data_IF_112490011539
#
_entry.id   IF_112490011539
#
_cell.length_a   1.000
_cell.length_b   1.000
_cell.length_c   1.000
_cell.angle_alpha   90.00
_cell.angle_beta   90.00
_cell.angle_gamma   90.00
#
_symmetry.space_group_name_H-M   'P 1'
#
loop_
_entity.id
_entity.type
_entity.pdbx_description
1 polymer ?
#
# COMPACT_ATOMS: atom_id res chain seq x y z
N UNK A 1 -0.71 9.72 -13.56
CA UNK A 1 -0.23 10.83 -12.48
C UNK A 1 0.28 11.68 -13.68
N UNK A 2 1.58 11.12 -14.31
CA UNK A 2 2.18 11.87 -15.76
C UNK A 2 1.20 12.24 -16.78
N UNK A 3 0.30 11.41 -17.62
CA UNK A 3 -0.54 11.81 -18.35
C UNK A 3 -1.68 12.84 -17.87
N UNK A 4 -1.97 12.95 -16.36
CA UNK A 4 -2.96 13.78 -15.41
C UNK A 4 -2.43 15.30 -15.68
N UNK A 5 -1.28 15.03 -15.03
CA UNK A 5 -0.27 16.23 -15.21
C UNK A 5 0.01 17.19 -16.87
N UNK A 6 0.51 16.79 -17.45
CA UNK A 6 0.54 16.69 -18.72
C UNK A 6 -0.72 17.59 -19.13
N UNK A 7 -1.84 16.61 -19.18
CA UNK A 7 -3.08 17.44 -19.40
C UNK A 7 -3.54 18.33 -19.21
N UNK A 8 -3.55 18.59 -17.38
CA UNK A 8 -3.85 19.89 -16.92
C UNK A 8 -2.47 20.90 -16.82
N UNK A 9 -1.58 20.88 -17.30
CA UNK A 9 -1.05 22.09 -18.22
C UNK A 9 -1.62 22.30 -19.73
N UNK A 10 -1.90 21.31 -20.27
CA UNK A 10 -2.42 21.61 -21.56
C UNK A 10 -3.81 22.41 -21.85
N UNK A 11 -4.44 21.50 -21.04
CA UNK A 11 -6.10 21.73 -20.88
C UNK A 11 -6.79 22.54 -19.29
N UNK A 12 -6.41 23.04 -18.93
CA UNK A 12 -6.43 23.06 -17.46
C UNK A 12 -6.46 21.50 -16.29
N UNK A 13 -7.36 21.97 -15.18
CA UNK A 13 -8.17 21.03 -14.11
C UNK A 13 -8.88 20.17 -14.65
N UNK A 14 -9.73 20.95 -15.26
CA UNK A 14 -11.40 20.26 -15.59
C UNK A 14 -10.95 19.15 -17.27
N UNK A 15 -9.97 19.62 -17.45
CA UNK A 15 -9.90 18.74 -19.00
C UNK A 15 -9.07 17.66 -17.99
N UNK A 16 -8.43 17.65 -17.60
CA UNK A 16 -7.37 16.44 -16.71
C UNK A 16 -8.43 15.38 -16.35
N UNK A 17 -9.17 16.06 -15.34
CA UNK A 17 -10.38 15.52 -14.77
C UNK A 17 -10.99 14.61 -15.49
N UNK A 18 -11.67 15.15 -16.63
CA UNK A 18 -12.48 15.09 -17.92
C UNK A 18 -11.42 13.29 -18.58
N UNK A 19 -10.61 13.76 -18.87
CA UNK A 19 -9.62 12.89 -19.37
C UNK A 19 -9.50 11.60 -18.43
N UNK A 20 -9.42 11.85 -17.17
CA UNK A 20 -8.85 10.53 -16.19
C UNK A 20 -10.43 9.49 -16.30
N UNK A 21 -11.85 10.66 -16.33
CA UNK A 21 -12.85 10.11 -15.91
C UNK A 21 -12.82 9.26 -17.24
N UNK A 22 -12.90 9.76 -18.68
CA UNK A 22 -13.09 8.74 -19.56
C UNK A 22 -12.25 7.60 -20.07
N UNK A 23 -10.95 8.02 -19.34
CA UNK A 23 -9.90 6.45 -19.26
C UNK A 23 -10.63 5.23 -18.24
N UNK A 24 -11.31 6.04 -17.04
CA UNK A 24 -11.83 5.03 -16.12
C UNK A 24 -13.29 4.59 -16.68
N UNK A 25 -13.81 5.23 -16.96
CA UNK A 25 -15.39 4.82 -17.85
C UNK A 25 -15.01 3.28 -19.20
N UNK A 26 -13.86 4.10 -19.81
CA UNK A 26 -13.37 3.14 -21.19
C UNK A 26 -12.98 1.54 -20.31
N UNK A 27 -11.85 1.94 -19.38
CA UNK A 27 -11.49 0.41 -18.79
C UNK A 27 -12.95 0.01 -18.30
N UNK A 28 -13.95 0.65 -17.42
CA UNK A 28 -15.02 -0.10 -17.15
C UNK A 28 -15.81 -0.69 -17.91
N UNK A 29 -16.16 -0.29 -19.11
CA UNK A 29 -16.47 -0.77 -20.32
C UNK A 29 -15.82 -2.18 -20.50
N UNK A 30 -14.75 -2.37 -20.89
CA UNK A 30 -13.69 -3.24 -21.26
C UNK A 30 -13.59 -4.69 -20.05
N UNK A 31 -13.72 -3.90 -18.85
CA UNK A 31 -13.71 -5.01 -17.79
C UNK A 31 -15.24 -6.02 -18.48
N UNK A 32 -16.14 -4.98 -18.17
CA UNK A 32 -17.50 -5.60 -18.11
C UNK A 32 -17.58 -6.46 -19.07
N UNK A 33 -16.99 -5.93 -20.61
CA UNK A 33 -17.25 -6.88 -21.84
C UNK A 33 -16.00 -8.01 -22.04
N UNK A 34 -15.18 -7.99 -21.17
CA UNK A 34 -13.94 -9.12 -20.92
C UNK A 34 -13.78 -9.75 -19.64
N UNK A 35 -15.04 -9.67 -18.81
CA UNK A 35 -14.86 -10.66 -17.58
C UNK A 35 -15.76 -11.83 -17.87
N UNK A 36 -14.89 -13.14 -17.64
CA UNK A 36 -15.51 -14.49 -18.18
C UNK A 36 -16.96 -14.68 -16.46
N UNK A 37 -17.91 -15.06 -16.76
CA UNK A 37 -18.62 -15.67 -16.13
C UNK A 37 -18.19 -16.23 -14.92
N UNK A 38 -18.08 -16.11 -13.43
CA UNK A 38 -17.60 -16.56 -12.83
C UNK A 38 -18.16 -17.94 -12.27
N UNK A 39 -17.44 -18.84 -12.08
CA UNK A 39 -17.57 -20.18 -12.16
C UNK A 39 -18.03 -20.61 -11.10
N UNK A 40 -17.20 -20.06 -10.08
CA UNK A 40 -17.04 -20.28 -8.58
C UNK A 40 -17.74 -20.01 -7.35
N UNK A 41 -18.67 -18.75 -8.25
CA UNK A 41 -19.17 -17.93 -7.56
C UNK A 41 -20.65 -18.29 -7.17
N UNK A 42 -20.39 -18.86 -6.22
CA UNK A 42 -22.52 -18.87 -5.32
C UNK A 42 -22.36 -17.82 -4.29
N UNK A 43 -23.58 -17.13 -5.36
CA UNK A 43 -24.39 -16.05 -4.80
C UNK A 43 -25.25 -17.03 -3.45
N UNK A 44 -24.00 -16.69 -2.14
CA UNK A 44 -24.76 -17.11 -0.64
C UNK A 44 -25.76 -15.86 -0.38
N UNK A 45 -27.11 -16.20 -0.40
CA UNK A 45 -28.37 -15.22 0.07
C UNK A 45 -27.67 -14.35 1.09
N UNK A 46 -27.85 -12.99 0.95
CA UNK A 46 -27.66 -11.85 2.11
C UNK A 46 -27.77 -12.97 3.57
N UNK A 47 -27.13 -12.57 4.78
CA UNK A 47 -27.53 -12.73 6.12
C UNK A 47 -28.61 -12.25 6.72
N UNK A 48 -29.92 -12.08 5.58
CA UNK A 48 -30.90 -11.70 6.34
C UNK A 48 -32.21 -12.61 7.30
N UNK A 49 -31.11 -13.93 7.14
CA UNK A 49 -32.00 -15.07 8.36
C UNK A 49 -31.14 -14.51 9.48
N UNK A 50 -32.00 -15.38 10.61
CA UNK A 50 -31.04 -15.67 11.66
C UNK A 50 -29.96 -16.42 11.72
N UNK A 51 -30.19 -17.71 10.92
CA UNK A 51 -28.74 -18.28 10.59
C UNK A 51 -27.63 -17.66 10.29
N UNK A 52 -28.10 -16.72 9.11
CA UNK A 52 -27.02 -16.15 8.19
C UNK A 52 -26.28 -15.51 9.09
N UNK A 53 -26.67 -14.94 9.73
CA UNK A 53 -26.31 -13.47 11.03
C UNK A 53 -25.73 -14.34 11.48
N UNK A 54 -26.17 -15.18 12.80
CA UNK A 54 -25.00 -16.08 13.48
C UNK A 54 -23.57 -16.80 12.69
N UNK A 55 -24.11 -17.30 11.75
CA UNK A 55 -22.80 -17.56 11.06
C UNK A 55 -21.95 -16.89 10.70
N UNK A 56 -22.02 -15.30 10.27
CA UNK A 56 -21.31 -14.07 10.40
C UNK A 56 -20.73 -13.96 11.57
N UNK A 57 -21.53 -13.57 12.38
CA UNK A 57 -20.96 -13.30 13.23
C UNK A 57 -19.77 -14.36 14.11
N UNK A 58 -20.12 -15.56 14.35
CA UNK A 58 -19.30 -16.19 14.77
C UNK A 58 -18.06 -16.36 13.75
N UNK A 59 -17.44 -16.14 12.00
CA UNK A 59 -16.56 -16.25 11.43
C UNK A 59 -16.03 -15.40 11.85
N UNK A 60 -16.43 -13.92 12.43
CA UNK A 60 -16.13 -12.68 12.60
C UNK A 60 -15.16 -13.04 13.90
N UNK A 61 -15.71 -13.43 15.02
CA UNK A 61 -15.41 -13.63 16.09
C UNK A 61 -14.17 -14.43 16.00
N UNK A 62 -13.79 -15.61 15.13
CA UNK A 62 -12.49 -16.50 15.29
C UNK A 62 -11.89 -15.81 14.33
N UNK A 63 -11.69 -15.29 13.47
CA UNK A 63 -10.65 -14.16 12.88
C UNK A 63 -10.38 -12.82 13.89
N UNK A 64 -10.96 -12.46 14.43
CA UNK A 64 -10.78 -11.51 15.66
C UNK A 64 -10.17 -11.96 16.69
N UNK A 65 -9.83 -13.59 16.81
CA UNK A 65 -9.38 -14.21 18.15
C UNK A 65 -8.28 -14.27 17.60
N UNK A 66 -7.65 -14.35 16.40
CA UNK A 66 -6.34 -15.08 16.00
C UNK A 66 -5.08 -13.46 15.82
N UNK A 67 -4.44 -13.53 16.86
CA UNK A 67 -3.51 -12.51 17.30
C UNK A 67 -2.75 -12.11 16.08
N UNK A 68 -2.12 -13.48 15.17
CA UNK A 68 -1.66 -13.20 13.97
C UNK A 68 -2.70 -12.43 12.50
N UNK A 69 -3.74 -12.56 12.69
CA UNK A 69 -4.43 -11.90 11.42
C UNK A 69 -4.42 -10.33 12.15
N UNK A 70 -4.17 -9.94 13.49
CA UNK A 70 -3.88 -8.61 13.94
C UNK A 70 -3.21 -8.01 13.72
N UNK A 71 -2.22 -8.71 13.49
CA UNK A 71 -0.67 -7.81 13.11
C UNK A 71 -0.33 -8.04 11.95
N UNK A 72 -0.71 -8.81 10.78
CA UNK A 72 -1.01 -8.74 9.56
C UNK A 72 -1.69 -7.16 8.82
N UNK A 73 -2.94 -7.42 9.74
CA UNK A 73 -3.78 -5.77 9.65
C UNK A 73 -3.16 -4.73 9.83
N UNK A 74 -2.83 -4.80 11.05
CA UNK A 74 -1.74 -3.66 11.64
C UNK A 74 -0.50 -3.66 10.54
N UNK A 75 -0.01 -4.15 9.80
CA UNK A 75 1.08 -4.48 9.18
C UNK A 75 0.93 -4.01 7.66
N UNK A 76 -0.65 -4.18 7.51
CA UNK A 76 -1.18 -3.25 6.38
C UNK A 76 -1.85 -1.72 6.08
N UNK A 77 -2.16 -1.55 7.84
CA UNK A 77 -2.19 -0.47 8.23
C UNK A 77 -1.05 0.69 7.74
N UNK A 78 -0.44 -0.18 8.60
CA UNK A 78 1.40 0.92 8.37
C UNK A 78 1.64 0.61 7.19
N UNK A 79 2.01 -0.02 6.39
CA UNK A 79 2.42 0.00 4.96
C UNK A 79 1.57 0.98 3.60
N UNK A 80 0.44 0.95 3.90
CA UNK A 80 -0.16 2.14 3.02
C UNK A 80 0.02 3.43 3.80
N UNK A 81 -0.20 3.83 5.10
CA UNK A 81 -0.26 4.44 5.66
C UNK A 81 1.18 5.26 5.47
N UNK A 82 2.52 4.24 5.86
CA UNK A 82 3.49 5.30 5.17
C UNK A 82 3.45 5.51 3.65
N UNK A 83 3.42 4.78 2.90
CA UNK A 83 3.44 4.53 1.10
C UNK A 83 2.80 6.08 0.76
N UNK A 84 1.33 6.03 1.30
CA UNK A 84 0.85 7.27 0.88
C UNK A 84 1.20 8.89 1.35
N UNK A 85 1.53 8.70 2.50
CA UNK A 85 2.19 10.02 2.75
C UNK A 85 3.81 10.28 2.54
N UNK A 86 4.91 9.31 2.08
CA UNK A 86 5.47 9.68 1.43
C UNK A 86 5.54 9.80 0.04
N UNK A 87 4.64 9.23 -0.84
CA UNK A 87 4.30 9.86 -2.17
C UNK A 87 3.66 11.43 -2.16
N UNK A 88 2.90 11.76 -0.85
CA UNK A 88 2.04 12.85 -0.73
C UNK A 88 2.74 13.93 -0.28
N UNK A 89 4.09 13.69 0.14
CA UNK A 89 5.21 14.95 0.95
C UNK A 89 6.72 15.21 0.44
N UNK A 90 6.92 13.85 -0.30
CA UNK A 90 8.13 13.86 -1.15
C UNK A 90 8.17 14.79 -2.61
N UNK A 91 7.06 15.35 -2.89
CA UNK A 91 6.86 16.26 -3.77
C UNK A 91 6.77 17.71 -3.16
N UNK A 92 6.56 17.86 -2.42
CA UNK A 92 7.62 19.28 -1.20
C UNK A 92 8.61 19.32 -1.19
N UNK A 93 9.36 18.37 -0.81
CA UNK A 93 10.42 18.14 -0.27
C UNK A 93 11.35 18.76 -1.88
N UNK A 94 10.85 17.89 -3.31
CA UNK A 94 11.78 18.30 -4.11
C UNK A 94 11.47 19.12 -5.11
N UNK A 95 10.07 20.17 -4.62
CA UNK A 95 9.94 21.48 -5.23
C UNK A 95 11.24 22.45 -4.65
N UNK A 96 11.65 22.01 -3.73
CA UNK A 96 12.77 22.59 -2.64
C UNK A 96 14.42 22.63 -2.58
N UNK A 97 15.07 23.59 -3.07
CA UNK A 97 16.43 23.33 -2.56
C UNK A 97 16.80 22.27 -1.83
N UNK A 98 18.07 21.42 -2.35
CA UNK A 98 18.62 21.83 -3.44
C UNK A 98 18.57 21.19 -4.98
N UNK A 99 16.94 20.56 -4.82
CA UNK A 99 16.51 19.70 -6.27
C UNK A 99 15.66 20.81 -7.03
N UNK A 100 15.04 21.79 -6.73
CA UNK A 100 13.85 22.42 -7.58
C UNK A 100 13.47 22.20 -8.64
N UNK A 101 12.80 21.11 -8.42
CA UNK A 101 12.29 19.82 -9.85
C UNK A 101 10.80 20.85 -9.97
N UNK A 102 10.74 20.84 -11.72
CA UNK A 102 9.69 21.15 -11.96
C UNK A 102 8.55 20.28 -11.89
N UNK A 103 7.26 20.54 -12.28
CA UNK A 103 5.74 19.49 -12.00
C UNK A 103 6.19 18.60 -12.72
N UNK A 104 6.67 18.45 -14.27
CA UNK A 104 6.86 16.92 -14.93
C UNK A 104 7.23 16.36 -14.46
N UNK A 105 8.88 16.65 -13.52
CA UNK A 105 9.87 16.28 -13.21
C UNK A 105 9.38 15.35 -11.87
N UNK A 106 9.02 15.96 -11.07
CA UNK A 106 7.93 15.64 -9.61
C UNK A 106 6.67 14.48 -10.40
N UNK A 107 6.82 14.72 -11.53
CA UNK A 107 5.32 13.26 -12.10
C UNK A 107 6.38 12.04 -12.84
N UNK A 108 7.31 12.64 -12.91
CA UNK A 108 8.58 11.52 -13.14
C UNK A 108 8.77 10.12 -11.96
N UNK A 109 8.83 10.85 -10.84
CA UNK A 109 8.88 9.68 -9.51
C UNK A 109 7.49 8.71 -9.30
N UNK A 110 6.09 8.80 -10.54
CA UNK A 110 5.21 8.17 -10.50
C UNK A 110 5.62 6.53 -11.15
N UNK A 111 7.00 6.74 -11.96
CA UNK A 111 6.79 5.36 -12.84
C UNK A 111 7.69 4.55 -12.23
N UNK A 112 7.73 5.35 -10.59
CA UNK A 112 8.55 3.85 -10.34
C UNK A 112 7.62 2.88 -9.49
N UNK A 113 6.38 3.23 -9.68
CA UNK A 113 5.40 2.11 -9.40
C UNK A 113 5.41 0.97 -10.01
N UNK A 114 6.03 1.22 -11.35
CA UNK A 114 6.48 0.10 -12.02
C UNK A 114 7.11 -1.22 -11.80
N UNK A 115 8.42 -0.96 -10.78
CA UNK A 115 8.94 -1.73 -10.37
C UNK A 115 8.30 -2.04 -9.06
N UNK A 116 6.92 -1.81 -8.19
CA UNK A 116 6.08 -1.89 -7.45
C UNK A 116 5.32 -3.36 -7.88
N UNK A 117 4.90 -3.07 -8.92
CA UNK A 117 4.33 -4.55 -10.22
C UNK A 117 5.19 -5.56 -10.24
N UNK A 118 6.87 -5.54 -10.43
CA UNK A 118 7.85 -6.38 -10.48
C UNK A 118 7.63 -7.37 -9.02
N UNK A 119 7.54 -6.59 -7.95
CA UNK A 119 8.09 -6.42 -7.05
C UNK A 119 6.89 -7.31 -6.13
N UNK A 120 5.61 -6.65 -6.61
CA UNK A 120 4.66 -7.93 -6.04
C UNK A 120 4.18 -9.41 -7.09
N UNK A 121 4.66 -9.08 -8.07
CA UNK A 121 4.75 -10.60 -8.85
C UNK A 121 6.35 -11.67 -8.16
N UNK A 122 6.59 -11.16 -7.82
CA UNK A 122 8.04 -11.63 -6.72
C UNK A 122 7.51 -12.39 -5.30
N UNK A 123 6.92 -11.63 -5.11
CA UNK A 123 6.39 -11.90 -3.42
C UNK A 123 5.68 -13.45 -3.28
N UNK A 124 5.95 -14.25 -4.35
CA UNK A 124 5.04 -15.90 -4.10
C UNK A 124 6.37 -16.64 -4.25
N UNK A 125 7.68 -15.94 -4.75
CA UNK A 125 9.16 -16.76 -4.98
C UNK A 125 9.67 -16.36 -3.81
N UNK A 126 9.51 -15.28 -3.49
CA UNK A 126 10.23 -14.90 -2.35
C UNK A 126 9.54 -15.72 -0.78
N UNK A 127 8.13 -15.82 -0.84
CA UNK A 127 7.03 -16.68 -0.16
C UNK A 127 7.86 -18.41 -0.11
N UNK A 128 8.01 -18.77 -1.05
CA UNK A 128 8.58 -20.08 -0.98
C UNK A 128 10.46 -20.56 -0.58
N UNK A 129 11.13 -19.49 -0.74
CA UNK A 129 12.41 -19.43 -0.75
C UNK A 129 12.71 -18.95 0.36
N UNK A 130 11.90 -17.67 1.25
CA UNK A 130 12.71 -17.73 2.70
C UNK A 130 11.44 -17.51 3.70
N UNK A 131 10.05 -18.21 3.36
CA UNK A 131 8.90 -18.22 4.01
C UNK A 131 8.50 -17.02 4.29
N UNK A 132 7.09 -16.83 4.42
CA UNK A 132 6.23 -15.65 4.31
C UNK A 132 6.71 -14.59 5.59
N UNK A 133 6.80 -14.88 6.64
CA UNK A 133 7.54 -14.06 8.03
C UNK A 133 9.29 -13.36 7.36
N UNK A 134 9.91 -13.86 7.06
CA UNK A 134 10.73 -14.06 6.69
C UNK A 134 11.32 -12.81 5.46
N UNK A 135 10.28 -12.96 4.47
CA UNK A 135 10.19 -12.12 2.90
C UNK A 135 9.69 -10.96 3.45
N UNK A 136 8.56 -10.90 4.39
CA UNK A 136 8.01 -9.79 4.80
C UNK A 136 8.70 -8.60 5.99
N UNK A 137 9.54 -9.89 6.87
CA UNK A 137 10.31 -8.87 7.42
C UNK A 137 11.64 -8.20 6.38
N UNK A 138 12.14 -8.71 5.55
CA UNK A 138 13.13 -8.17 4.46
C UNK A 138 12.80 -6.93 3.96
N UNK A 139 11.53 -7.16 4.00
CA UNK A 139 10.60 -5.96 3.11
C UNK A 139 10.34 -4.85 3.47
N UNK A 140 10.16 -5.01 5.00
CA UNK A 140 10.01 -3.79 6.24
C UNK A 140 11.47 -2.90 6.20
N UNK A 141 12.29 -4.06 6.52
CA UNK A 141 13.84 -3.42 6.52
C UNK A 141 14.25 -2.58 5.16
N UNK A 142 13.84 -2.95 3.91
CA UNK A 142 13.99 -2.37 2.76
C UNK A 142 13.24 -1.45 2.94
N UNK A 143 12.07 -0.97 3.05
CA UNK A 143 11.56 -0.06 3.51
C UNK A 143 12.03 1.08 4.45
N UNK A 144 12.34 0.86 5.31
CA UNK A 144 13.00 1.64 6.68
C UNK A 144 14.49 2.09 5.81
N UNK A 145 15.62 1.49 4.99
CA UNK A 145 16.70 1.57 4.15
C UNK A 145 16.44 2.57 2.94
N UNK A 146 15.18 2.17 2.47
CA UNK A 146 14.41 3.54 1.24
C UNK A 146 14.26 4.83 1.70
N UNK A 147 13.51 4.54 3.01
CA UNK A 147 13.09 5.58 3.36
C UNK A 147 14.05 6.39 4.33
N UNK A 148 15.59 6.23 4.64
CA UNK A 148 16.62 6.53 5.27
C UNK A 148 17.22 7.16 4.07
N UNK A 149 17.78 6.57 2.72
CA UNK A 149 18.13 6.93 1.88
C UNK A 149 17.14 8.56 0.85
N UNK A 150 16.34 8.53 1.34
CA UNK A 150 15.23 9.67 0.91
C UNK A 150 16.08 10.97 1.92
N UNK A 151 17.04 10.97 2.63
CA UNK A 151 17.37 11.83 3.61
C UNK A 151 18.47 12.84 2.52
N UNK A 152 19.39 12.22 1.66
CA UNK A 152 20.20 12.27 1.13
C UNK A 152 19.86 13.72 0.22
N UNK A 153 20.83 14.76 -0.11
CA UNK A 153 20.57 15.70 -1.16
C UNK A 153 21.30 15.08 -2.24
N UNK A 154 21.70 13.78 -2.52
CA UNK A 154 22.28 13.49 -3.60
C UNK A 154 20.81 13.19 -4.60
N UNK A 155 20.73 13.81 -5.43
CA UNK A 155 19.25 12.99 -6.76
C UNK A 155 19.33 11.82 -6.69
N UNK A 156 20.81 10.88 -7.34
CA UNK A 156 20.62 9.41 -6.65
C UNK A 156 20.22 8.61 -5.79
N UNK A 157 20.73 9.07 -4.54
CA UNK A 157 20.65 8.50 -3.76
C UNK A 157 18.99 8.55 -3.04
N UNK A 158 18.20 9.26 -3.24
CA UNK A 158 17.12 9.62 -2.98
C UNK A 158 16.07 8.73 -3.90
N UNK A 159 16.25 8.88 -5.78
CA UNK A 159 15.86 7.89 -6.28
C UNK A 159 15.89 6.65 -6.20
N UNK A 160 16.87 6.54 -5.60
CA UNK A 160 17.37 4.79 -5.20
C UNK A 160 16.58 4.13 -3.62
N UNK A 161 16.41 5.55 -3.22
CA UNK A 161 16.03 5.34 -1.80
C UNK A 161 13.85 5.13 -2.23
N UNK A 162 13.45 5.74 -3.20
CA UNK A 162 12.07 6.01 -3.29
C UNK A 162 11.70 5.23 -4.09
N UNK A 163 12.95 3.99 -4.89
CA UNK A 163 12.57 2.82 -5.20
C UNK A 163 12.69 1.70 -4.99
N UNK A 164 13.66 1.60 -3.97
CA UNK A 164 13.58 0.71 -2.68
C UNK A 164 12.56 0.89 -1.90
N UNK A 165 11.58 2.08 -1.50
CA UNK A 165 10.89 1.75 -0.88
C UNK A 165 9.43 1.41 -1.36
N UNK A 166 9.48 1.85 -2.85
CA UNK A 166 8.39 1.34 -3.63
C UNK A 166 8.10 0.26 -3.98
N UNK A 167 9.10 -0.74 -4.26
CA UNK A 167 9.46 -2.03 -3.98
C UNK A 167 8.87 -3.02 -3.04
N UNK A 168 9.40 -2.65 -2.05
CA UNK A 168 9.29 -3.14 -0.39
C UNK A 168 7.82 -2.50 -0.24
N UNK A 169 7.50 -2.10 -0.05
CA UNK A 169 5.66 -1.46 -0.36
C UNK A 169 5.14 -2.18 -1.06
N UNK A 170 4.98 -2.65 -1.94
CA UNK A 170 4.61 -3.41 -3.36
C UNK A 170 4.39 -4.74 -2.71
N UNK A 171 5.65 -5.19 -2.59
CA UNK A 171 5.95 -6.98 -2.07
C UNK A 171 5.56 -6.72 -0.90
N UNK A 172 5.90 -6.21 0.08
CA UNK A 172 5.28 -6.41 1.51
C UNK A 172 3.81 -6.65 1.70
N UNK A 173 3.21 -5.59 0.48
CA UNK A 173 1.79 -5.78 0.62
C UNK A 173 0.93 -7.09 0.46
N UNK A 174 1.73 -7.85 -0.88
CA UNK A 174 1.65 -8.63 -1.62
C UNK A 174 1.52 -10.36 -0.76
N UNK A 175 2.91 -9.72 -0.16
CA UNK A 175 3.11 -10.72 1.17
C UNK A 175 2.10 -11.08 2.42
N UNK A 176 1.89 -9.47 2.93
CA UNK A 176 0.82 -9.40 3.64
C UNK A 176 -0.59 -10.07 3.46
N UNK A 177 -1.41 -9.68 2.52
CA UNK A 177 -2.62 -10.13 1.78
C UNK A 177 -2.47 -11.43 1.77
N UNK A 178 -1.60 -12.43 1.23
CA UNK A 178 -1.45 -13.38 0.84
C UNK A 178 -1.52 -14.50 2.02
N UNK A 179 -0.55 -14.07 3.40
CA UNK A 179 -0.69 -14.64 4.15
C UNK A 179 -2.20 -14.21 5.23
N UNK A 180 -2.79 -12.93 4.92
CA UNK A 180 -4.02 -13.31 5.18
C UNK A 180 -5.09 -14.33 5.09
N UNK A 181 -4.97 -14.34 3.70
CA UNK A 181 -6.13 -15.31 3.02
C UNK A 181 -5.68 -16.77 3.33
N UNK A 182 -3.99 -16.94 3.72
CA UNK A 182 -3.72 -18.43 3.82
C UNK A 182 -4.36 -18.62 4.86
N UNK A 183 -4.00 -17.84 5.66
CA UNK A 183 -4.23 -17.88 7.30
C UNK A 183 -6.12 -18.10 7.63
N UNK A 184 -6.67 -17.20 7.26
CA UNK A 184 -7.97 -17.40 7.41
C UNK A 184 -8.90 -18.36 6.29
N UNK A 185 -8.70 -19.61 6.49
CA UNK A 185 -9.16 -21.07 5.79
C UNK A 185 -10.63 -20.69 5.71
N UNK A 186 -11.36 -20.61 4.84
CA UNK A 186 -12.96 -20.67 4.85
C UNK A 186 -13.68 -19.42 5.43
N UNK A 187 -12.91 -18.15 5.47
CA UNK A 187 -13.28 -16.82 5.59
C UNK A 187 -12.26 -15.52 4.50
N UNK A 188 -11.76 -16.23 3.94
CA UNK A 188 -11.08 -15.74 3.44
C UNK A 188 -11.41 -14.08 3.04
N UNK A 189 -12.59 -14.31 2.49
CA UNK A 189 -13.34 -12.95 1.75
C UNK A 189 -13.69 -11.75 2.99
N UNK A 190 -14.24 -12.24 4.21
CA UNK A 190 -14.18 -11.44 5.32
C UNK A 190 -12.66 -11.02 5.63
N UNK A 191 -11.92 -11.28 5.85
CA UNK A 191 -10.38 -11.37 6.69
C UNK A 191 -9.48 -10.30 5.76
N UNK A 192 -10.06 -10.84 4.13
CA UNK A 192 -9.47 -9.95 3.28
C UNK A 192 -10.09 -8.21 3.32
N UNK A 193 -11.51 -8.29 3.81
CA UNK A 193 -12.35 -7.14 3.53
C UNK A 193 -11.66 -6.29 4.52
N UNK A 194 -11.50 -7.48 6.31
CA UNK A 194 -10.81 -6.58 7.46
C UNK A 194 -9.18 -5.72 6.77
N UNK A 195 -8.92 -6.55 6.30
CA UNK A 195 -7.22 -6.37 5.73
C UNK A 195 -7.64 -4.77 4.67
N UNK A 196 -8.42 -4.53 3.90
CA UNK A 196 -8.18 -3.61 3.02
C UNK A 196 -8.94 -2.59 4.22
N UNK A 197 -9.81 -2.69 5.24
CA UNK A 197 -10.28 -1.11 5.56
C UNK A 197 -9.11 -0.71 6.67
N UNK A 198 -8.72 -1.97 7.27
CA UNK A 198 -7.65 -1.69 8.37
C UNK A 198 -5.98 -0.92 7.37
N UNK A 199 -6.01 -1.44 6.05
CA UNK A 199 -4.83 -1.16 4.94
C UNK A 199 -5.29 0.62 4.32
N UNK A 200 -6.84 1.47 4.32
CA UNK A 200 -6.67 2.43 4.03
C UNK A 200 -7.57 3.22 4.98
N UNK A 201 -7.67 2.84 6.56
CA UNK A 201 -7.71 3.89 7.70
C UNK A 201 -6.09 3.89 7.79
N UNK A 202 -5.32 3.36 7.76
CA UNK A 202 -3.63 3.55 7.23
C UNK A 202 -3.04 4.89 6.87
N UNK A 203 -4.08 4.56 5.69
CA UNK A 203 -3.36 5.92 4.97
C UNK A 203 -4.12 7.24 5.13
N UNK A 204 -5.76 6.73 6.01
CA UNK A 204 -6.13 7.88 6.57
C UNK A 204 -5.73 8.81 7.52
N UNK A 205 -5.18 8.05 8.17
CA UNK A 205 -4.77 8.40 9.56
C UNK A 205 -3.70 8.87 9.32
N UNK A 206 -2.38 8.32 8.98
CA UNK A 206 -0.81 8.48 8.41
C UNK A 206 -0.85 9.95 8.08
N UNK A 207 -1.65 10.14 6.72
CA UNK A 207 -1.29 11.37 6.11
C UNK A 207 -1.84 12.55 6.51
N UNK A 208 -3.01 13.15 7.54
CA UNK A 208 -2.63 14.07 8.36
C UNK A 208 -1.70 14.28 9.22
N UNK A 209 -1.51 13.02 10.35
CA UNK A 209 -0.34 13.13 11.05
C UNK A 209 0.85 13.62 10.78
N UNK A 210 1.47 13.02 9.31
CA UNK A 210 2.77 12.99 8.47
C UNK A 210 2.29 14.63 8.16
N UNK A 211 0.90 15.17 7.70
CA UNK A 211 1.13 16.80 7.82
C UNK A 211 1.37 17.46 8.86
N UNK A 212 1.14 17.41 9.77
CA UNK A 212 1.23 18.01 11.51
C UNK A 212 2.47 17.75 11.48
N UNK A 213 3.85 17.12 11.40
CA UNK A 213 4.99 16.79 11.45
C UNK A 213 5.55 17.71 10.16
N UNK A 214 5.46 17.97 9.25
CA UNK A 214 5.83 18.37 8.08
C UNK A 214 5.87 20.19 8.49
N UNK A 215 4.77 20.80 9.27
CA UNK A 215 4.64 21.85 9.60
C UNK A 215 5.92 23.14 9.70
N UNK A 216 6.85 22.14 9.59
CA UNK A 216 8.69 22.87 9.62
C UNK A 216 9.16 22.79 8.99
N UNK A 217 8.46 22.09 7.13
CA UNK A 217 9.40 21.81 6.54
C UNK A 217 10.76 20.76 6.07
N UNK A 218 10.15 20.05 7.61
CA UNK A 218 11.43 19.23 8.10
C UNK A 218 11.37 17.79 7.35
N UNK A 219 12.13 17.02 6.25
CA UNK A 219 11.59 15.84 6.07
C UNK A 219 12.42 14.76 6.63
N UNK A 220 13.48 15.37 7.26
CA UNK A 220 13.74 14.48 8.36
C UNK A 220 13.08 13.81 9.39
N UNK A 221 11.86 15.04 9.88
CA UNK A 221 11.07 14.86 10.53
C UNK A 221 10.17 13.50 10.56
N UNK A 222 9.20 13.84 9.06
CA UNK A 222 8.57 12.98 8.30
C UNK A 222 9.14 11.67 8.24
N UNK A 223 10.51 10.89 7.90
CA UNK A 223 11.79 10.05 7.68
C UNK A 223 11.39 9.02 9.44
N UNK A 224 11.92 10.00 10.27
CA UNK A 224 11.96 9.66 11.54
C UNK A 224 10.53 9.62 11.96
N UNK A 225 9.50 9.79 12.04
CA UNK A 225 8.12 9.19 12.00
C UNK A 225 7.77 8.03 11.50
N UNK A 226 7.94 7.68 10.12
CA UNK A 226 7.74 6.64 9.48
C UNK A 226 8.85 5.57 9.06
N UNK A 227 10.15 5.72 9.80
CA UNK A 227 10.88 4.59 10.05
C UNK A 227 10.54 4.40 11.71
N UNK A 228 10.43 5.05 12.53
CA UNK A 228 9.43 4.72 13.89
C UNK A 228 8.24 3.67 13.51
N UNK A 229 7.18 4.13 12.29
CA UNK A 229 6.62 3.35 12.08
C UNK A 229 6.80 1.75 11.43
N UNK A 230 7.42 1.79 10.92
CA UNK A 230 8.24 1.12 10.36
C UNK A 230 8.34 -0.03 10.66
N UNK A 231 9.38 0.16 11.85
CA UNK A 231 10.07 -1.00 12.87
C UNK A 231 9.25 -0.79 14.02
N UNK A 232 7.80 -0.55 14.12
CA UNK A 232 6.62 -1.67 15.18
C UNK A 232 6.12 -2.10 14.08
N UNK A 233 6.27 -2.18 13.05
CA UNK A 233 5.62 -3.15 11.74
C UNK A 233 6.64 -4.36 12.01
N UNK A 234 8.01 -4.31 12.10
CA UNK A 234 8.83 -5.16 12.06
C UNK A 234 8.97 -6.04 13.17
N UNK A 235 8.45 -5.15 14.23
CA UNK A 235 8.81 -5.62 16.02
C UNK A 235 7.69 -6.51 16.07
N UNK A 236 6.47 -5.86 15.23
CA UNK A 236 5.15 -7.23 15.52
C UNK A 236 5.11 -8.37 14.29
N UNK A 237 6.10 -8.61 13.40
CA UNK A 237 6.16 -9.50 12.46
C UNK A 237 6.59 -10.56 13.44
N UNK A 238 7.62 -10.18 14.78
CA UNK A 238 7.98 -11.08 15.93
C UNK A 238 6.60 -12.12 16.45
N UNK A 239 6.19 -11.61 16.49
CA UNK A 239 4.26 -12.37 16.49
C UNK A 239 3.88 -13.18 15.75
N UNK A 240 4.43 -13.67 14.25
CA UNK A 240 3.67 -14.43 13.44
C UNK A 240 3.81 -15.67 13.46
N UNK A 241 5.11 -16.03 14.39
CA UNK A 241 5.38 -17.28 14.57
C UNK A 241 5.41 -17.72 13.68
N UNK A 242 6.93 -19.16 13.12
CA UNK A 242 6.95 -19.60 12.13
C UNK A 242 6.24 -20.25 11.55
N UNK A 243 6.11 -20.09 9.89
CA UNK A 243 4.77 -20.55 8.84
C UNK A 243 5.23 -21.95 8.86
#
# INVERSE_FOLDING_TARGET
RLLSVWAAEHWGSEGAALMVGLWGLLAALCFLYCLPPSQQFRARALPLSRVGRQAWWSALQKLLRDPALWVLWAIGFLLLGCFVSVYNYIGFRLEQPPFAWSALALGSVFLLYTFGGLASAASGWMTRHWGSVCALQLMLLTLIAGLLLTLSDSVLLLLLGMALFTLAFFAGHALASSAVGQRARGHQALAASIYLCSYYAGASALGPIVGLVWHGQHWSAVVALLVFVAGVGLMLTKRLGPA
#
